data_IF_360697728045
#
_entry.id   IF_360697728045
#
_cell.length_a   1.000
_cell.length_b   1.000
_cell.length_c   1.000
_cell.angle_alpha   90.00
_cell.angle_beta   90.00
_cell.angle_gamma   90.00
#
_symmetry.space_group_name_H-M   'P 1'
#
loop_
_entity.id
_entity.type
_entity.pdbx_description
1 polymer ?
#
# COMPACT_ATOMS: atom_id res chain seq x y z
N UNK A 1 10.67 28.65 49.36
CA UNK A 1 11.79 29.00 49.47
C UNK A 1 12.52 28.53 48.29
N UNK A 2 13.19 29.23 46.65
CA UNK A 2 13.54 28.76 45.68
C UNK A 2 15.06 29.67 46.08
N UNK A 3 16.03 28.67 46.54
CA UNK A 3 17.56 29.08 46.39
C UNK A 3 17.95 29.55 44.65
N UNK A 4 18.78 30.34 44.67
CA UNK A 4 19.12 30.33 43.58
C UNK A 4 20.67 29.87 43.25
N UNK A 5 20.20 30.05 41.98
CA UNK A 5 21.19 28.67 40.59
C UNK A 5 22.45 29.37 40.98
N UNK A 6 23.60 28.69 41.21
CA UNK A 6 25.23 29.48 40.90
C UNK A 6 25.06 28.14 39.89
N UNK A 7 25.86 29.13 38.88
CA UNK A 7 26.14 28.37 37.58
C UNK A 7 27.44 29.09 37.39
N UNK A 8 28.44 28.10 38.04
CA UNK A 8 29.85 28.47 37.28
C UNK A 8 30.31 27.83 35.91
N UNK A 9 31.20 28.71 35.43
CA UNK A 9 31.45 28.55 33.74
C UNK A 9 32.97 27.76 33.91
N UNK A 10 32.81 26.66 33.49
CA UNK A 10 34.36 25.39 33.16
C UNK A 10 35.54 25.80 33.44
N UNK A 11 36.83 25.69 34.19
CA UNK A 11 38.09 24.86 33.76
C UNK A 11 38.49 23.65 33.94
N UNK A 12 38.97 22.82 33.70
CA UNK A 12 38.77 21.64 33.80
C UNK A 12 39.38 21.34 35.36
N UNK A 13 40.10 21.78 35.63
CA UNK A 13 40.78 21.95 36.97
C UNK A 13 39.97 22.00 38.43
N UNK A 14 39.32 23.45 37.75
CA UNK A 14 37.81 23.96 39.03
C UNK A 14 36.43 23.01 39.22
N UNK A 15 36.07 21.78 37.57
CA UNK A 15 34.70 21.30 37.87
C UNK A 15 34.97 19.85 39.13
N UNK A 16 36.68 19.00 39.32
CA UNK A 16 37.05 18.39 40.67
C UNK A 16 36.36 19.36 41.48
N UNK A 17 37.66 20.03 42.23
CA UNK A 17 37.23 20.57 43.44
C UNK A 17 36.20 21.05 43.65
N UNK A 18 35.06 21.83 42.93
CA UNK A 18 33.62 22.43 42.65
C UNK A 18 32.96 20.66 43.12
N UNK A 19 33.03 20.18 42.25
CA UNK A 19 32.55 18.68 42.79
C UNK A 19 32.66 18.25 44.22
N UNK A 20 33.85 18.21 44.50
CA UNK A 20 34.14 17.69 45.82
C UNK A 20 33.73 18.19 47.33
N UNK A 21 34.13 19.99 46.70
CA UNK A 21 33.19 20.60 47.85
C UNK A 21 31.70 20.87 47.81
N UNK A 22 31.23 20.74 46.63
CA UNK A 22 29.86 20.14 46.84
C UNK A 22 29.33 18.91 47.68
N UNK A 23 29.88 17.72 47.28
CA UNK A 23 29.85 16.68 47.75
C UNK A 23 29.79 16.68 49.64
N UNK A 24 30.80 17.22 49.89
CA UNK A 24 31.51 17.80 51.31
C UNK A 24 30.09 18.68 51.95
N UNK A 25 29.46 19.27 51.50
CA UNK A 25 28.30 20.11 51.74
C UNK A 25 26.93 19.54 51.45
N UNK A 26 27.19 18.00 50.35
CA UNK A 26 25.80 17.06 50.58
C UNK A 26 25.79 16.65 52.36
N UNK A 27 27.42 16.10 51.95
CA UNK A 27 27.63 15.30 53.52
C UNK A 27 27.15 15.67 54.69
N UNK A 28 27.32 17.04 55.01
CA UNK A 28 27.17 17.66 56.14
C UNK A 28 25.38 17.95 55.91
N UNK A 29 24.75 17.88 55.17
CA UNK A 29 23.34 18.60 54.53
C UNK A 29 22.40 16.84 55.18
N UNK A 30 23.24 15.72 55.30
CA UNK A 30 22.68 14.62 55.56
C UNK A 30 22.05 13.92 54.26
N UNK A 31 22.73 14.10 53.35
CA UNK A 31 22.74 13.28 52.02
C UNK A 31 23.17 12.05 52.11
N UNK A 32 22.24 10.62 51.99
CA UNK A 32 22.34 9.18 51.65
C UNK A 32 23.36 8.91 50.49
N UNK A 33 22.49 9.29 49.65
CA UNK A 33 22.85 8.73 48.45
C UNK A 33 22.74 10.00 47.19
N UNK A 34 24.29 9.71 45.88
CA UNK A 34 24.01 10.79 45.11
C UNK A 34 23.51 10.15 43.82
N UNK A 35 23.30 10.31 42.69
CA UNK A 35 22.88 9.96 41.53
C UNK A 35 23.23 11.22 40.72
N UNK A 36 23.90 10.65 39.11
CA UNK A 36 24.02 10.98 38.50
C UNK A 36 23.32 10.59 37.38
N UNK A 37 22.76 11.84 36.55
CA UNK A 37 21.64 11.89 35.76
C UNK A 37 22.17 12.53 34.84
N UNK A 38 21.62 11.97 33.26
CA UNK A 38 22.08 12.39 32.02
C UNK A 38 20.71 13.49 31.45
N UNK A 39 20.84 14.33 31.35
CA UNK A 39 19.61 15.33 30.83
C UNK A 39 19.46 14.79 29.38
N UNK A 40 18.71 14.67 28.65
CA UNK A 40 18.25 13.91 27.29
C UNK A 40 17.85 15.44 26.91
N UNK A 41 17.58 15.83 25.56
CA UNK A 41 17.15 16.68 24.95
C UNK A 41 15.73 16.64 24.77
N UNK A 42 15.36 15.68 24.81
CA UNK A 42 13.89 15.19 25.07
C UNK A 42 12.93 15.63 26.28
N UNK A 43 13.65 15.78 27.25
CA UNK A 43 13.05 16.26 28.50
C UNK A 43 12.90 14.96 29.47
N UNK A 44 13.95 13.93 28.97
CA UNK A 44 14.07 12.82 29.99
C UNK A 44 15.10 12.93 31.02
N UNK A 45 15.19 12.65 32.18
CA UNK A 45 16.32 12.54 32.71
C UNK A 45 16.84 11.04 32.78
N UNK A 46 17.78 10.84 32.09
CA UNK A 46 18.03 9.16 32.61
C UNK A 46 19.06 8.95 33.19
N UNK A 47 19.08 7.93 34.07
CA UNK A 47 19.43 8.11 35.51
C UNK A 47 21.25 6.81 34.88
N UNK A 48 22.18 7.37 35.44
CA UNK A 48 23.63 7.04 34.81
C UNK A 48 24.25 5.83 35.72
N UNK A 49 24.22 6.73 37.49
CA UNK A 49 24.98 5.67 38.26
C UNK A 49 24.46 6.16 39.58
N UNK A 50 24.34 5.65 40.53
CA UNK A 50 23.78 5.90 41.92
C UNK A 50 25.10 5.62 43.12
N UNK A 51 25.81 6.36 44.04
CA UNK A 51 26.61 5.90 44.58
C UNK A 51 25.85 6.30 46.45
N UNK A 52 26.08 5.74 47.52
CA UNK A 52 26.01 5.43 48.57
C UNK A 52 26.56 6.77 49.21
N UNK A 53 26.64 7.45 50.32
CA UNK A 53 26.98 8.45 51.26
C UNK A 53 26.92 8.05 52.85
N UNK A 54 27.84 7.79 53.82
CA UNK A 54 29.22 8.06 53.57
C UNK A 54 30.34 7.66 52.91
N UNK A 55 31.37 8.25 51.89
CA UNK A 55 32.29 7.29 51.45
C UNK A 55 33.36 8.45 51.34
N UNK A 56 34.89 8.23 51.22
CA UNK A 56 36.01 9.49 50.97
C UNK A 56 35.62 10.14 49.60
N UNK A 57 35.08 11.33 49.77
CA UNK A 57 34.89 12.28 48.57
C UNK A 57 35.52 12.59 47.67
N UNK A 58 36.81 12.47 47.99
CA UNK A 58 37.81 12.56 46.90
C UNK A 58 37.81 11.53 45.59
N UNK A 59 37.88 10.36 45.77
CA UNK A 59 37.88 9.13 45.12
C UNK A 59 35.87 9.01 44.72
N UNK A 60 35.45 9.59 44.99
CA UNK A 60 34.20 9.18 44.59
C UNK A 60 34.06 10.29 43.59
N UNK A 61 34.49 11.58 43.95
CA UNK A 61 34.63 12.86 42.72
C UNK A 61 35.27 12.38 41.92
N UNK A 62 36.20 11.79 41.47
CA UNK A 62 36.51 11.41 40.59
C UNK A 62 35.82 10.16 40.03
N UNK A 63 35.31 9.64 40.74
CA UNK A 63 34.42 8.04 39.74
C UNK A 63 33.16 8.89 39.21
N UNK A 64 32.80 9.74 39.41
CA UNK A 64 31.33 10.33 39.45
C UNK A 64 31.82 11.13 38.13
N UNK A 65 32.96 11.79 37.94
CA UNK A 65 33.41 12.29 37.05
C UNK A 65 33.75 11.69 35.57
N UNK A 66 34.27 10.42 36.35
CA UNK A 66 35.26 9.44 35.09
C UNK A 66 33.79 8.68 34.62
N UNK A 67 32.78 8.47 35.19
CA UNK A 67 31.83 7.50 34.28
C UNK A 67 30.84 8.68 33.90
N UNK A 68 30.47 10.15 33.96
CA UNK A 68 30.21 11.11 33.23
C UNK A 68 30.77 11.23 31.57
N UNK A 69 32.01 10.96 31.94
CA UNK A 69 33.09 11.05 31.00
C UNK A 69 32.85 10.17 29.95
N UNK A 70 33.17 8.77 30.37
CA UNK A 70 32.86 7.61 29.51
C UNK A 70 31.17 7.39 29.10
N UNK A 71 30.87 8.00 29.62
CA UNK A 71 28.82 7.94 29.33
C UNK A 71 29.09 8.90 28.10
N UNK A 72 29.79 10.31 28.11
CA UNK A 72 30.04 11.16 27.02
C UNK A 72 30.33 10.44 25.86
N UNK A 73 31.51 9.63 25.79
CA UNK A 73 32.25 8.92 24.85
C UNK A 73 31.37 8.56 23.81
N UNK A 74 30.42 7.85 24.66
CA UNK A 74 29.46 6.88 23.99
C UNK A 74 28.09 7.63 23.50
N UNK A 75 27.87 8.65 23.91
CA UNK A 75 26.80 9.25 23.45
C UNK A 75 26.95 10.14 22.08
N UNK A 76 25.93 10.43 20.95
CA UNK A 76 26.45 11.61 20.04
C UNK A 76 25.83 12.64 20.51
N UNK A 77 26.31 13.54 20.27
CA UNK A 77 25.82 15.24 20.78
C UNK A 77 26.72 15.86 22.02
N UNK A 78 25.82 16.89 22.17
CA UNK A 78 26.27 17.69 23.66
C UNK A 78 25.46 16.97 24.53
N UNK A 79 26.58 16.42 25.75
CA UNK A 79 25.54 16.00 27.12
C UNK A 79 25.86 16.84 28.16
N UNK A 80 24.55 16.98 28.58
CA UNK A 80 24.77 17.68 29.99
C UNK A 80 24.58 16.96 31.46
N UNK A 81 25.12 16.57 31.87
CA UNK A 81 25.20 15.58 33.16
C UNK A 81 24.74 16.32 34.46
N UNK A 82 23.85 15.92 35.83
CA UNK A 82 23.64 16.44 36.83
C UNK A 82 23.73 15.12 37.87
N UNK A 83 24.25 15.76 39.01
CA UNK A 83 24.66 15.24 39.81
C UNK A 83 23.62 15.39 41.09
N UNK A 84 22.85 14.64 41.37
CA UNK A 84 21.41 15.04 42.24
C UNK A 84 21.71 14.71 43.46
N UNK A 85 21.29 14.77 44.90
CA UNK A 85 21.63 14.26 45.92
C UNK A 85 19.85 13.94 46.73
N UNK A 86 20.15 13.31 47.73
CA UNK A 86 18.75 12.63 48.03
C UNK A 86 19.47 12.25 49.65
N UNK A 87 18.29 12.36 50.44
CA UNK A 87 17.69 12.12 51.43
C UNK A 87 17.09 10.41 51.72
N UNK A 88 17.59 10.00 52.92
CA UNK A 88 16.85 8.43 52.62
C UNK A 88 15.25 8.80 53.14
N UNK A 89 14.76 9.92 53.57
CA UNK A 89 13.42 9.95 53.08
C UNK A 89 12.27 10.70 52.23
N UNK A 90 13.43 10.83 51.41
CA UNK A 90 12.89 11.62 50.24
C UNK A 90 12.90 11.55 49.02
N UNK A 91 11.59 11.06 48.03
CA UNK A 91 11.64 10.93 46.61
C UNK A 91 12.36 12.16 46.10
N UNK A 92 12.04 13.37 46.60
CA UNK A 92 12.86 14.61 45.62
C UNK A 92 14.46 14.50 45.77
N UNK A 93 14.64 15.42 44.89
CA UNK A 93 16.97 15.02 44.63
C UNK A 93 16.15 16.78 45.45
N UNK A 94 17.35 17.17 46.68
CA UNK A 94 17.31 18.55 47.37
C UNK A 94 18.13 19.60 46.57
N UNK A 95 19.15 19.04 46.16
CA UNK A 95 20.13 20.19 45.45
C UNK A 95 20.24 18.96 44.58
N UNK A 96 21.44 19.99 43.59
CA UNK A 96 21.77 19.56 42.35
C UNK A 96 22.98 20.39 41.95
N UNK A 97 24.30 20.03 41.14
CA UNK A 97 24.97 20.12 40.69
C UNK A 97 25.10 19.59 39.19
N UNK A 98 25.65 20.40 37.96
CA UNK A 98 25.90 19.83 36.85
C UNK A 98 27.08 19.98 36.39
N UNK A 99 27.37 18.97 35.54
CA UNK A 99 28.81 18.68 35.02
C UNK A 99 28.61 18.95 33.38
N UNK A 100 29.84 19.42 32.44
CA UNK A 100 29.80 19.64 31.11
C UNK A 100 31.01 18.85 31.19
N UNK A 101 30.96 17.54 30.60
CA UNK A 101 32.15 17.11 30.16
C UNK A 101 32.43 17.27 28.98
N UNK A 102 34.13 18.23 28.40
CA UNK A 102 34.51 18.72 27.72
C UNK A 102 35.23 18.02 26.40
N UNK A 103 34.68 16.58 26.10
CA UNK A 103 35.02 15.68 25.28
C UNK A 103 33.47 15.48 24.08
N UNK A 104 32.90 16.49 24.05
CA UNK A 104 32.11 16.56 22.91
C UNK A 104 32.61 17.06 21.81
N UNK A 105 33.21 16.29 21.20
CA UNK A 105 34.14 16.21 19.87
C UNK A 105 32.99 16.37 18.56
N UNK A 106 31.55 17.65 19.25
CA UNK A 106 30.72 18.38 17.86
C UNK A 106 31.32 19.56 17.89
N UNK A 107 32.40 19.16 16.79
CA UNK A 107 33.05 20.49 15.86
C UNK A 107 33.07 22.31 17.05
N UNK A 108 34.22 22.05 17.61
CA UNK A 108 34.22 23.24 18.34
C UNK A 108 34.17 24.54 17.56
N UNK A 109 33.30 25.34 17.21
CA UNK A 109 33.05 26.69 16.68
C UNK A 109 33.69 26.86 18.42
N UNK A 110 34.17 26.71 18.89
CA UNK A 110 35.26 27.40 19.85
C UNK A 110 36.47 28.18 19.80
N UNK A 111 36.03 28.51 18.33
CA UNK A 111 37.58 29.37 17.69
C UNK A 111 37.40 30.52 18.08
N UNK A 112 36.89 31.01 18.97
CA UNK A 112 35.96 32.50 19.01
C UNK A 112 35.96 33.32 20.54
N UNK A 113 35.98 32.23 21.62
CA UNK A 113 35.69 32.44 22.78
C UNK A 113 36.78 32.40 23.76
N UNK A 114 37.99 31.80 23.61
CA UNK A 114 39.00 31.86 24.04
C UNK A 114 40.24 32.28 23.73
N UNK A 115 40.17 33.40 23.59
CA UNK A 115 40.90 34.31 23.70
C UNK A 115 41.16 35.45 24.36
N UNK A 116 41.01 35.44 25.76
CA UNK A 116 41.15 36.50 26.63
C UNK A 116 42.78 37.70 26.74
N UNK A 117 42.22 38.47 26.02
CA UNK A 117 43.07 39.38 26.32
C UNK A 117 42.95 40.25 27.96
N UNK A 118 43.40 39.59 28.91
CA UNK A 118 44.56 40.20 29.82
C UNK A 118 45.88 40.99 29.49
N UNK A 119 45.81 40.74 27.90
CA UNK A 119 46.72 41.55 27.30
C UNK A 119 46.40 43.05 26.58
N UNK A 120 45.32 43.14 26.66
CA UNK A 120 44.67 44.83 25.86
C UNK A 120 44.47 45.61 27.01
N UNK A 121 44.40 45.19 28.43
CA UNK A 121 44.08 46.81 29.52
C UNK A 121 45.35 47.45 29.57
N UNK A 122 46.47 47.57 28.51
CA UNK A 122 47.70 48.58 28.42
C UNK A 122 48.15 49.19 27.36
N UNK A 123 46.81 49.16 26.22
CA UNK A 123 46.93 49.99 24.92
C UNK A 123 45.89 51.17 25.31
N UNK A 124 46.88 52.23 26.01
CA UNK A 124 46.17 53.86 26.33
C UNK A 124 44.69 54.17 25.57
N UNK A 125 44.22 54.18 26.63
CA UNK A 125 43.11 55.63 25.91
C UNK A 125 41.62 55.02 25.11
N UNK A 126 41.42 53.76 25.53
CA UNK A 126 39.54 53.36 25.20
C UNK A 126 39.06 54.04 26.36
N UNK A 127 38.19 55.16 25.90
CA UNK A 127 37.20 55.51 26.64
C UNK A 127 36.02 54.18 27.53
N UNK A 128 35.72 54.60 28.65
CA UNK A 128 34.54 53.29 29.03
C UNK A 128 33.52 53.27 28.42
N UNK A 129 33.06 53.98 27.63
CA UNK A 129 32.15 53.82 26.50
C UNK A 129 32.02 53.45 25.62
N UNK A 130 33.64 52.90 25.01
CA UNK A 130 33.65 52.42 23.82
C UNK A 130 34.11 50.89 24.19
N UNK A 131 34.43 50.62 25.26
CA UNK A 131 34.29 49.23 25.79
C UNK A 131 32.69 48.58 25.69
N UNK A 132 32.06 49.27 26.68
CA UNK A 132 30.75 49.18 26.66
C UNK A 132 30.60 49.14 25.56
N UNK A 133 30.22 50.23 25.06
CA UNK A 133 29.44 49.81 23.06
C UNK A 133 30.13 48.60 22.37
N UNK A 134 31.86 47.53 22.64
CA UNK A 134 32.10 46.89 22.38
C UNK A 134 31.86 45.82 22.13
N UNK A 135 30.99 45.61 23.78
CA UNK A 135 29.97 44.78 24.40
C UNK A 135 29.10 44.38 24.22
N UNK A 136 28.30 45.44 24.37
CA UNK A 136 26.42 45.54 23.47
C UNK A 136 26.76 44.91 22.14
N UNK A 137 27.45 45.34 21.36
CA UNK A 137 27.81 44.91 19.99
C UNK A 137 27.59 43.54 19.81
N UNK A 138 28.74 42.43 20.58
CA UNK A 138 29.16 41.55 20.72
C UNK A 138 27.65 40.83 21.19
N UNK A 139 27.21 41.45 22.59
CA UNK A 139 26.10 41.02 22.86
C UNK A 139 24.86 40.67 22.32
N UNK A 140 24.47 41.95 21.39
CA UNK A 140 24.09 41.54 20.31
C UNK A 140 24.06 40.88 19.04
N UNK A 141 25.21 40.43 18.64
CA UNK A 141 25.62 39.35 17.49
C UNK A 141 25.59 38.46 17.81
N UNK A 142 25.92 37.75 19.35
CA UNK A 142 25.38 36.48 19.79
C UNK A 142 24.15 36.38 20.22
N UNK A 143 23.35 37.44 20.50
CA UNK A 143 21.67 37.20 20.47
C UNK A 143 21.19 36.84 19.04
N UNK A 144 21.43 37.77 18.02
CA UNK A 144 21.59 37.96 17.16
C UNK A 144 21.29 36.16 16.26
N UNK A 145 22.62 35.93 16.61
CA UNK A 145 23.25 33.99 16.07
C UNK A 145 22.46 33.14 17.19
N UNK A 146 22.12 33.22 18.22
CA UNK A 146 21.56 32.27 18.84
C UNK A 146 20.01 32.46 18.53
N UNK A 147 19.42 33.88 17.81
CA UNK A 147 17.73 33.47 17.25
C UNK A 147 17.70 33.02 16.00
N UNK A 148 18.51 33.00 15.10
CA UNK A 148 18.83 32.23 13.95
C UNK A 148 19.32 30.94 14.42
N UNK A 149 20.33 30.26 15.08
CA UNK A 149 20.61 28.91 15.29
C UNK A 149 19.02 28.54 16.04
N UNK A 150 18.36 29.29 16.39
CA UNK A 150 17.00 28.30 16.92
C UNK A 150 15.65 28.38 15.52
N UNK A 151 15.71 29.12 15.08
CA UNK A 151 15.11 29.25 13.54
C UNK A 151 15.47 28.36 12.56
N UNK A 152 16.57 27.92 12.71
CA UNK A 152 17.63 26.68 11.77
C UNK A 152 17.10 25.41 12.19
N UNK A 153 16.92 25.21 13.69
CA UNK A 153 16.77 24.16 14.04
C UNK A 153 14.80 23.49 14.23
N UNK A 154 13.98 25.12 14.14
CA UNK A 154 12.85 24.67 14.06
C UNK A 154 12.75 24.65 12.66
N UNK A 155 13.35 25.12 11.74
CA UNK A 155 12.89 24.90 10.09
C UNK A 155 13.07 23.41 9.85
N UNK A 156 14.32 22.91 10.44
CA UNK A 156 14.81 21.64 10.88
C UNK A 156 13.72 20.38 11.09
N UNK A 157 13.33 20.76 12.13
CA UNK A 157 11.88 19.76 12.97
C UNK A 157 10.60 19.97 11.84
N UNK A 158 10.31 21.22 11.10
CA UNK A 158 9.10 21.50 10.77
C UNK A 158 9.57 20.63 8.91
N UNK A 159 10.30 20.84 8.69
CA UNK A 159 11.10 20.27 7.40
C UNK A 159 10.94 18.12 8.19
N UNK A 160 11.29 17.79 9.27
CA UNK A 160 10.45 16.56 9.40
C UNK A 160 9.64 15.99 9.44
N UNK A 161 8.79 16.95 10.08
CA UNK A 161 7.16 16.47 9.82
C UNK A 161 6.71 16.64 8.47
N UNK A 162 6.70 17.44 7.88
CA UNK A 162 6.23 17.87 6.48
C UNK A 162 6.46 16.25 5.66
N UNK A 163 8.20 16.39 5.65
CA UNK A 163 8.50 14.63 5.20
C UNK A 163 7.71 13.27 5.65
N UNK A 164 7.03 13.43 7.25
CA UNK A 164 6.52 12.47 7.51
C UNK A 164 4.79 12.10 7.04
N UNK A 165 4.73 13.91 6.87
CA UNK A 165 3.28 13.99 6.38
C UNK A 165 2.97 13.06 4.92
N UNK A 166 4.05 14.23 3.96
CA UNK A 166 3.88 13.23 2.79
C UNK A 166 4.42 11.67 2.81
N UNK A 167 4.85 10.87 3.25
CA UNK A 167 5.30 10.47 3.21
C UNK A 167 3.51 9.18 3.65
N UNK A 168 3.11 9.54 4.61
CA UNK A 168 1.72 9.16 5.15
C UNK A 168 0.67 9.49 4.09
N UNK A 169 0.60 10.68 3.32
CA UNK A 169 -0.29 10.80 2.31
C UNK A 169 0.14 9.76 1.13
N UNK A 170 1.43 9.39 0.96
CA UNK A 170 1.43 8.88 -0.76
C UNK A 170 1.32 7.28 0.18
N UNK A 171 0.99 6.81 1.66
CA UNK A 171 1.00 5.49 2.14
C UNK A 171 -0.94 5.21 1.76
N UNK A 172 -1.67 6.40 1.78
CA UNK A 172 -3.01 5.98 1.82
C UNK A 172 -3.16 6.40 0.71
N UNK A 173 -2.75 7.34 -0.44
CA UNK A 173 -2.69 7.19 -1.64
C UNK A 173 -2.60 6.13 -2.66
N UNK A 174 -1.57 4.77 -2.01
CA UNK A 174 -1.10 4.06 -2.57
C UNK A 174 -2.71 2.70 -2.29
N UNK A 175 -3.37 2.92 -0.91
CA UNK A 175 -4.07 2.18 0.05
C UNK A 175 -4.70 2.48 -0.97
N UNK A 176 -5.67 3.67 -1.59
CA UNK A 176 -7.01 4.17 -2.16
C UNK A 176 -6.80 3.56 -3.88
N UNK A 177 -5.34 3.97 -4.90
CA UNK A 177 -5.36 2.78 -5.86
C UNK A 177 -5.16 1.38 -5.56
N UNK A 178 -4.88 0.23 -4.55
CA UNK A 178 -5.01 -0.63 -4.54
C UNK A 178 -7.21 -0.91 -4.36
N UNK A 179 -6.98 -0.11 -3.19
CA UNK A 179 -9.12 -0.38 -3.13
C UNK A 179 -9.38 -0.13 -4.87
N UNK A 180 -9.14 0.44 -5.36
CA UNK A 180 -9.79 1.06 -7.05
C UNK A 180 -9.67 0.22 -7.73
N UNK A 181 -8.68 -0.32 -7.32
CA UNK A 181 -8.57 -1.54 -8.68
C UNK A 181 -8.91 -2.82 -8.18
N UNK A 182 -8.59 -3.64 -6.85
CA UNK A 182 -10.25 -4.29 -6.18
C UNK A 182 -11.86 -4.04 -6.64
N UNK A 183 -12.03 -2.78 -6.50
CA UNK A 183 -13.32 -2.47 -6.73
C UNK A 183 -13.82 -2.39 -8.60
N UNK A 184 -12.91 -2.54 -9.13
CA UNK A 184 -13.01 -2.59 -10.63
C UNK A 184 -12.95 -3.83 -10.60
N UNK A 185 -11.91 -4.99 -10.38
CA UNK A 185 -11.96 -5.80 -10.99
C UNK A 185 -13.45 -6.86 -10.22
N UNK A 186 -14.02 -6.56 -8.97
CA UNK A 186 -15.16 -6.99 -8.79
C UNK A 186 -16.48 -6.70 -10.07
N UNK A 187 -16.13 -5.52 -10.31
CA UNK A 187 -17.02 -4.42 -11.00
C UNK A 187 -17.19 -5.44 -12.88
N UNK A 188 -15.50 -6.22 -12.74
CA UNK A 188 -15.79 -6.88 -14.27
C UNK A 188 -16.58 -8.14 -13.68
N UNK A 189 -16.36 -9.05 -12.58
CA UNK A 189 -16.33 -10.19 -11.84
C UNK A 189 -18.10 -10.25 -12.29
N UNK A 190 -18.75 -8.88 -11.97
CA UNK A 190 -20.17 -9.02 -11.52
C UNK A 190 -20.69 -9.10 -13.02
N UNK A 191 -20.13 -8.53 -13.54
CA UNK A 191 -20.14 -8.22 -15.10
C UNK A 191 -20.31 -9.32 -15.92
N UNK A 192 -19.71 -10.19 -15.60
CA UNK A 192 -19.08 -11.19 -16.31
C UNK A 192 -20.33 -12.33 -15.73
N UNK A 193 -20.57 -12.43 -14.81
CA UNK A 193 -21.48 -13.40 -13.67
C UNK A 193 -22.99 -12.92 -14.70
N UNK A 194 -23.08 -11.33 -14.60
CA UNK A 194 -24.59 -11.07 -15.36
C UNK A 194 -24.68 -11.44 -16.76
N UNK A 195 -23.72 -11.67 -17.00
CA UNK A 195 -23.73 -11.83 -18.78
C UNK A 195 -23.72 -13.17 -19.09
N UNK A 196 -23.31 -13.99 -17.82
CA UNK A 196 -23.70 -15.67 -17.83
C UNK A 196 -25.18 -16.01 -17.12
N UNK A 197 -25.86 -15.41 -16.54
CA UNK A 197 -27.11 -15.28 -16.11
C UNK A 197 -28.25 -14.99 -17.39
N UNK A 198 -27.49 -14.02 -18.47
CA UNK A 198 -27.95 -13.62 -19.29
C UNK A 198 -28.20 -14.81 -20.42
N UNK A 199 -26.96 -15.29 -20.58
CA UNK A 199 -27.10 -16.27 -21.38
C UNK A 199 -27.63 -17.48 -21.06
N UNK A 200 -27.97 -18.28 -19.76
CA UNK A 200 -28.53 -19.03 -19.08
C UNK A 200 -29.74 -18.94 -19.59
N UNK A 201 -30.38 -17.83 -18.83
CA UNK A 201 -32.50 -17.55 -19.39
C UNK A 201 -32.34 -16.97 -21.08
N UNK A 202 -31.38 -17.00 -21.52
CA UNK A 202 -31.45 -17.40 -23.27
C UNK A 202 -31.62 -18.32 -23.77
N UNK A 203 -30.74 -19.61 -23.06
CA UNK A 203 -30.83 -20.51 -23.33
C UNK A 203 -32.07 -21.63 -23.06
N UNK A 204 -32.49 -21.01 -21.37
CA UNK A 204 -33.40 -21.82 -20.83
C UNK A 204 -35.28 -20.86 -21.77
N UNK A 205 -35.58 -19.74 -22.00
CA UNK A 205 -35.72 -19.37 -23.04
C UNK A 205 -35.82 -19.89 -24.40
N UNK A 206 -34.89 -20.52 -25.11
CA UNK A 206 -34.66 -21.14 -26.56
C UNK A 206 -35.36 -22.59 -25.76
N UNK A 207 -34.82 -23.39 -24.94
CA UNK A 207 -35.50 -24.47 -25.04
C UNK A 207 -36.84 -24.78 -24.46
N UNK A 208 -37.45 -23.59 -23.81
CA UNK A 208 -39.15 -23.50 -23.51
C UNK A 208 -39.85 -23.43 -24.92
N UNK A 209 -39.08 -22.34 -25.70
CA UNK A 209 -39.93 -22.56 -26.94
C UNK A 209 -39.65 -23.54 -27.84
N UNK A 210 -38.64 -24.43 -27.99
CA UNK A 210 -38.60 -25.28 -28.59
C UNK A 210 -38.94 -26.86 -27.79
N UNK A 211 -39.40 -26.84 -27.07
CA UNK A 211 -40.06 -27.39 -26.43
C UNK A 211 -41.84 -27.30 -26.31
N UNK A 212 -42.24 -26.16 -26.13
CA UNK A 212 -43.08 -25.57 -26.78
C UNK A 212 -43.64 -26.00 -27.79
N UNK A 213 -43.14 -25.64 -29.15
CA UNK A 213 -42.78 -26.14 -30.86
C UNK A 213 -42.80 -27.52 -30.60
N UNK A 214 -42.13 -28.03 -30.10
CA UNK A 214 -42.18 -29.64 -30.48
C UNK A 214 -43.48 -30.26 -29.64
N UNK A 215 -44.11 -29.38 -28.37
CA UNK A 215 -45.47 -30.32 -28.22
C UNK A 215 -46.10 -30.21 -28.74
N UNK A 216 -46.35 -28.58 -29.15
CA UNK A 216 -47.51 -28.35 -30.63
C UNK A 216 -47.34 -29.25 -31.60
N UNK A 217 -46.59 -29.56 -32.01
CA UNK A 217 -46.30 -30.88 -33.32
C UNK A 217 -46.50 -31.86 -32.84
N UNK A 218 -45.89 -32.71 -31.78
CA UNK A 218 -46.58 -33.73 -31.30
C UNK A 218 -47.97 -33.90 -30.70
N UNK A 219 -48.42 -32.90 -30.33
CA UNK A 219 -50.17 -32.90 -30.30
C UNK A 219 -51.19 -32.66 -31.69
N UNK A 220 -50.58 -31.79 -32.59
CA UNK A 220 -51.06 -31.90 -33.94
C UNK A 220 -50.71 -33.51 -34.72
N UNK A 221 -49.25 -34.43 -34.33
CA UNK A 221 -49.22 -35.59 -34.74
C UNK A 221 -50.01 -36.59 -34.48
N UNK A 222 -50.18 -36.69 -33.23
CA UNK A 222 -51.35 -37.28 -32.33
C UNK A 222 -52.72 -37.26 -32.97
N UNK A 223 -52.89 -36.05 -32.58
CA UNK A 223 -54.53 -35.58 -33.30
C UNK A 223 -54.55 -36.49 -34.17
N UNK A 224 -54.12 -36.12 -35.50
CA UNK A 224 -53.61 -37.31 -36.56
C UNK A 224 -53.79 -38.55 -36.76
N UNK A 225 -53.09 -39.39 -35.83
CA UNK A 225 -52.80 -40.54 -35.62
C UNK A 225 -53.82 -41.12 -34.76
N UNK A 226 -54.05 -40.68 -33.80
CA UNK A 226 -55.45 -41.04 -32.95
C UNK A 226 -56.35 -40.89 -33.39
N UNK A 227 -56.38 -39.85 -34.81
CA UNK A 227 -57.70 -39.88 -35.37
C UNK A 227 -58.20 -40.99 -36.15
N UNK A 228 -57.09 -42.11 -36.12
CA UNK A 228 -56.92 -43.44 -37.16
C UNK A 228 -57.93 -44.40 -36.76
N UNK A 229 -59.30 -43.98 -36.38
CA UNK A 229 -60.50 -45.29 -36.67
C UNK A 229 -60.73 -45.01 -38.14
N UNK A 230 -60.09 -46.03 -39.21
CA UNK A 230 -60.33 -46.17 -40.12
C UNK A 230 -59.34 -45.76 -41.70
N UNK A 231 -58.22 -46.78 -41.90
CA UNK A 231 -57.88 -46.60 -42.71
C UNK A 231 -57.38 -45.76 -44.05
N UNK A 232 -56.25 -46.07 -44.42
CA UNK A 232 -55.53 -45.24 -45.69
C UNK A 232 -54.52 -43.94 -45.34
N UNK A 233 -53.04 -44.41 -46.06
CA UNK A 233 -51.71 -43.98 -45.80
C UNK A 233 -52.23 -42.60 -45.53
N UNK A 234 -50.89 -42.21 -44.38
CA UNK A 234 -50.78 -40.98 -44.53
C UNK A 234 -50.82 -39.85 -45.15
N UNK A 235 -51.74 -39.52 -45.13
CA UNK A 235 -52.08 -38.01 -46.16
C UNK A 235 -50.71 -37.17 -46.48
N UNK A 236 -51.19 -37.17 -47.91
CA UNK A 236 -49.76 -35.91 -48.76
C UNK A 236 -49.14 -34.91 -48.03
N UNK A 237 -49.91 -33.94 -46.73
CA UNK A 237 -50.06 -33.10 -46.05
C UNK A 237 -48.66 -33.37 -44.96
N UNK A 238 -48.14 -34.99 -44.61
CA UNK A 238 -47.20 -34.72 -43.56
C UNK A 238 -46.01 -35.37 -44.59
N UNK A 239 -46.00 -35.78 -45.93
CA UNK A 239 -45.10 -36.09 -46.76
C UNK A 239 -44.77 -34.11 -46.98
N UNK A 240 -45.90 -33.77 -47.42
CA UNK A 240 -45.27 -32.18 -47.89
C UNK A 240 -44.84 -31.47 -46.70
N UNK A 241 -44.89 -31.48 -45.51
CA UNK A 241 -44.41 -31.35 -44.74
C UNK A 241 -42.78 -31.51 -44.38
N UNK A 242 -42.62 -33.13 -44.34
CA UNK A 242 -41.03 -33.43 -43.98
C UNK A 242 -40.45 -33.24 -45.34
N UNK A 243 -41.22 -33.15 -46.60
CA UNK A 243 -40.32 -32.98 -47.79
C UNK A 243 -39.63 -30.76 -47.54
N UNK A 244 -40.78 -30.22 -46.91
CA UNK A 244 -40.22 -28.62 -46.83
C UNK A 244 -39.58 -28.70 -45.55
N UNK A 245 -39.44 -29.40 -44.77
CA UNK A 245 -38.38 -29.86 -43.64
C UNK A 245 -37.20 -30.38 -44.20
N UNK A 246 -36.83 -30.78 -44.72
CA UNK A 246 -35.92 -31.68 -45.52
C UNK A 246 -35.40 -30.93 -46.26
N UNK A 247 -36.26 -30.18 -47.70
CA UNK A 247 -35.63 -29.48 -48.63
C UNK A 247 -35.19 -27.91 -47.80
N UNK A 248 -35.86 -27.63 -46.35
CA UNK A 248 -34.97 -26.17 -45.60
C UNK A 248 -33.49 -26.49 -44.89
N UNK A 249 -33.33 -27.62 -45.57
CA UNK A 249 -31.78 -28.08 -44.90
C UNK A 249 -30.74 -27.96 -45.86
N UNK A 250 -29.92 -27.17 -45.91
CA UNK A 250 -28.45 -27.17 -46.46
C UNK A 250 -27.99 -28.23 -46.16
N UNK A 251 -26.83 -28.66 -47.18
CA UNK A 251 -26.28 -29.89 -46.72
C UNK A 251 -24.91 -30.04 -45.79
N UNK A 252 -24.76 -28.97 -44.90
CA UNK A 252 -23.75 -28.48 -44.25
C UNK A 252 -24.56 -28.33 -43.02
N UNK A 253 -25.81 -27.98 -42.90
CA UNK A 253 -27.04 -28.32 -41.98
C UNK A 253 -26.66 -29.50 -41.39
N UNK A 254 -27.50 -30.38 -42.35
CA UNK A 254 -27.83 -31.76 -42.21
C UNK A 254 -26.36 -32.41 -41.41
N UNK A 255 -25.09 -32.59 -41.64
CA UNK A 255 -23.89 -32.41 -41.37
C UNK A 255 -23.66 -32.33 -39.82
N UNK A 256 -24.31 -30.91 -39.74
CA UNK A 256 -24.24 -30.24 -38.13
C UNK A 256 -25.15 -30.90 -37.41
N UNK A 257 -26.10 -31.46 -37.67
CA UNK A 257 -27.09 -31.92 -37.25
C UNK A 257 -26.82 -33.21 -37.12
N UNK A 258 -26.01 -34.46 -38.22
CA UNK A 258 -25.96 -35.96 -38.18
C UNK A 258 -24.78 -35.73 -36.38
N UNK A 259 -24.01 -34.30 -36.50
CA UNK A 259 -23.17 -35.15 -35.47
C UNK A 259 -23.13 -34.84 -34.18
N UNK A 260 -24.58 -33.95 -33.88
CA UNK A 260 -24.94 -33.96 -32.48
C UNK A 260 -26.14 -34.81 -31.97
N UNK A 261 -26.71 -35.46 -32.89
CA UNK A 261 -27.55 -36.61 -32.27
C UNK A 261 -27.26 -37.75 -32.44
N UNK A 262 -27.74 -38.75 -31.54
CA UNK A 262 -27.22 -40.26 -31.13
C UNK A 262 -27.37 -41.44 -32.31
N UNK A 263 -26.27 -41.69 -32.25
CA UNK A 263 -26.04 -42.98 -33.62
C UNK A 263 -27.15 -43.63 -33.63
N UNK A 264 -28.30 -43.89 -33.31
CA UNK A 264 -29.95 -44.04 -33.53
C UNK A 264 -30.84 -43.24 -33.81
N UNK A 265 -30.82 -42.09 -33.89
CA UNK A 265 -30.98 -41.19 -33.96
C UNK A 265 -30.43 -40.26 -35.77
N UNK A 266 -29.34 -40.44 -35.71
CA UNK A 266 -28.77 -40.37 -37.19
C UNK A 266 -29.31 -41.31 -37.94
N UNK A 267 -29.42 -42.52 -37.48
CA UNK A 267 -29.82 -43.61 -38.30
C UNK A 267 -31.25 -43.54 -39.27
N UNK A 268 -32.18 -43.37 -38.13
CA UNK A 268 -33.31 -42.73 -38.64
C UNK A 268 -33.76 -41.82 -39.48
N UNK A 269 -33.28 -40.34 -38.81
CA UNK A 269 -32.51 -39.29 -40.25
C UNK A 269 -32.25 -40.14 -41.42
N UNK A 270 -31.24 -40.24 -41.31
CA UNK A 270 -30.52 -41.14 -42.63
C UNK A 270 -31.49 -41.88 -43.60
N UNK A 271 -32.23 -42.85 -42.65
CA UNK A 271 -33.38 -43.73 -43.31
C UNK A 271 -34.55 -43.05 -44.14
N UNK A 272 -34.75 -41.23 -43.37
CA UNK A 272 -35.77 -41.03 -43.90
C UNK A 272 -35.42 -39.73 -45.02
N UNK A 273 -33.79 -39.94 -45.20
CA UNK A 273 -33.31 -38.82 -46.53
C UNK A 273 -33.13 -39.77 -47.13
N UNK A 274 -32.73 -41.33 -46.92
CA UNK A 274 -32.61 -42.24 -48.24
C UNK A 274 -34.04 -42.25 -48.86
N UNK A 275 -34.88 -42.49 -47.96
CA UNK A 275 -36.21 -43.11 -48.46
C UNK A 275 -37.04 -41.54 -49.38
N UNK A 276 -36.85 -40.34 -48.93
CA UNK A 276 -36.88 -39.40 -49.74
C UNK A 276 -36.66 -39.64 -50.73
N UNK A 277 -34.94 -39.53 -50.81
CA UNK A 277 -34.16 -38.72 -52.19
C UNK A 277 -34.41 -40.08 -53.25
N UNK A 278 -34.91 -41.40 -52.54
CA UNK A 278 -35.40 -42.41 -53.99
C UNK A 278 -36.20 -41.96 -54.39
N UNK A 279 -37.83 -41.45 -53.69
CA UNK A 279 -39.25 -40.66 -54.29
C UNK A 279 -38.80 -39.23 -55.44
N UNK A 280 -38.05 -38.73 -55.11
CA UNK A 280 -37.76 -37.71 -55.51
C UNK A 280 -36.96 -38.22 -56.85
N UNK A 281 -36.32 -38.71 -56.93
CA UNK A 281 -35.29 -39.46 -58.15
C UNK A 281 -36.96 -40.28 -58.86
N UNK A 282 -37.55 -41.26 -58.28
CA UNK A 282 -38.75 -42.12 -58.62
C UNK A 282 -39.58 -40.95 -59.57
N UNK A 283 -40.00 -39.92 -58.48
CA UNK A 283 -41.23 -38.88 -59.18
C UNK A 283 -40.60 -37.79 -60.63
N UNK A 284 -38.71 -37.57 -60.23
CA UNK A 284 -38.45 -36.94 -61.89
C UNK A 284 -38.66 -38.11 -62.92
N UNK A 285 -38.25 -39.01 -62.64
CA UNK A 285 -38.18 -40.47 -63.44
C UNK A 285 -40.01 -40.44 -63.92
N UNK A 286 -40.55 -40.35 -63.43
CA UNK A 286 -42.05 -40.33 -63.41
C UNK A 286 -42.69 -39.09 -64.59
N UNK A 287 -41.89 -37.94 -64.18
CA UNK A 287 -42.03 -36.90 -64.98
C UNK A 287 -41.57 -36.25 -66.43
N UNK A 288 -40.59 -37.53 -66.78
CA UNK A 288 -40.32 -37.25 -68.42
C UNK A 288 -41.38 -38.49 -68.77
N UNK A 289 -41.67 -37.28 -70.14
CA UNK A 289 -42.73 -37.55 -71.08
C UNK A 289 -41.78 -38.22 -72.02
N UNK A 290 -42.81 -39.53 -72.49
CA UNK A 290 -42.35 -40.37 -73.70
C UNK A 290 -41.40 -39.85 -75.02
N UNK A 291 -40.60 -39.70 -75.17
CA UNK A 291 -39.70 -39.26 -76.84
C UNK A 291 -40.21 -39.53 -77.95
N UNK A 292 -40.84 -38.14 -78.31
CA UNK A 292 -41.97 -38.53 -79.51
C UNK A 292 -40.71 -38.52 -80.81
N UNK A 293 -40.83 -39.69 -81.56
CA UNK A 293 -40.06 -40.11 -82.35
C UNK A 293 -40.62 -38.43 -83.41
N UNK A 294 -39.39 -38.07 -83.99
CA UNK A 294 -39.36 -36.92 -85.32
C UNK A 294 -39.24 -37.84 -86.13
N UNK A 295 -39.87 -37.83 -86.89
CA UNK A 295 -40.16 -38.46 -88.27
C UNK A 295 -38.80 -38.05 -89.23
N UNK A 296 -37.74 -38.83 -89.63
CA UNK A 296 -36.44 -38.31 -90.56
C UNK A 296 -37.51 -38.11 -91.87
N UNK A 297 -36.71 -36.55 -92.51
CA UNK A 297 -36.77 -36.18 -93.78
C UNK A 297 -35.37 -35.04 -94.13
N UNK A 298 -35.11 -34.76 -95.22
CA UNK A 298 -33.97 -35.57 -95.97
C UNK A 298 -32.96 -35.02 -96.03
N UNK A 299 -31.97 -35.35 -96.72
CA UNK A 299 -30.56 -34.57 -97.55
C UNK A 299 -31.23 -33.68 -99.10
N UNK A 300 -30.88 -32.84 -98.77
CA UNK A 300 -30.36 -31.78 -99.96
C UNK A 300 -29.63 -30.88 -100.10
N UNK A 301 -28.04 -31.00 -100.19
CA UNK A 301 -27.64 -30.85 -101.57
C UNK A 301 -27.57 -29.39 -102.04
N UNK A 302 -27.05 -28.83 -102.31
CA UNK A 302 -25.49 -28.22 -102.92
C UNK A 302 -26.02 -26.41 -103.18
N UNK A 303 -24.57 -26.08 -103.08
CA UNK A 303 -24.08 -24.78 -103.85
C UNK A 303 -24.35 -23.44 -104.12
N UNK A 304 -23.07 -23.00 -104.15
CA UNK A 304 -22.78 -21.39 -103.98
C UNK A 304 -23.14 -20.34 -103.16
#
# INVERSE_FOLDING_TARGET
MRMPLVSASPSSFSDHLALVNWLERMTEAHAVRVILRQRAEKGGDQRVAEWSLPRELEPLAREIAQKAEDDARQQRGRSLYGVFAYRAADKKAFDRLFLSPQHSTAKTVEGIMEQAPESMALQAGASPVTVLLSQLMRHNEASAHMALGHTDEIIAHYQRIVGALERRVQELEERESEALELLREMRTIDREEKQQEARAAKEGAREAFVREKLDMGLSLLAAKFASGGGGGVPGPLMDDLVSKLMGSFNAEQLESLTTSLRPEQAMLVAEIYSAYGKRAVDAAAAQSPPSKQQPQQPTERANR
#
